data_IF_935127934789
#
_entry.id   IF_935127934789
#
_cell.length_a   1.000
_cell.length_b   1.000
_cell.length_c   1.000
_cell.angle_alpha   90.00
_cell.angle_beta   90.00
_cell.angle_gamma   90.00
#
_symmetry.space_group_name_H-M   'P 1'
#
loop_
_entity.id
_entity.type
_entity.pdbx_description
1 polymer ?
#
# COMPACT_ATOMS: atom_id res chain seq x y z
N UNK A 1 18.82 -7.78 20.79
CA UNK A 1 17.48 -7.60 19.94
C UNK A 1 16.47 -6.82 19.62
N UNK A 2 17.19 -6.06 18.34
CA UNK A 2 16.87 -4.83 17.97
C UNK A 2 15.30 -4.60 17.92
N UNK A 3 14.83 -3.58 19.00
CA UNK A 3 13.33 -4.16 19.21
C UNK A 3 11.92 -3.60 18.47
N UNK A 4 13.04 -2.64 16.82
CA UNK A 4 12.55 -1.82 16.29
C UNK A 4 12.57 -1.68 14.77
N UNK A 5 12.59 -3.19 14.49
CA UNK A 5 12.91 -3.55 12.65
C UNK A 5 11.45 -4.14 12.22
N UNK A 6 11.56 -3.00 11.13
CA UNK A 6 9.73 -3.19 10.14
C UNK A 6 9.92 -4.67 9.87
N UNK A 7 8.91 -5.49 10.40
CA UNK A 7 8.18 -6.98 10.42
C UNK A 7 6.55 -6.52 10.04
N UNK A 8 6.70 -7.92 9.30
CA UNK A 8 4.78 -7.83 8.66
C UNK A 8 4.63 -6.81 7.47
N UNK A 9 5.88 -6.16 7.16
CA UNK A 9 4.59 -5.41 6.04
C UNK A 9 3.92 -6.10 4.76
N UNK A 10 3.06 -5.66 4.47
CA UNK A 10 1.77 -5.74 3.01
C UNK A 10 2.43 -5.13 1.85
N UNK A 11 2.36 -5.73 0.66
CA UNK A 11 2.65 -4.90 -0.22
C UNK A 11 1.05 -4.84 -1.42
N UNK A 12 0.78 -3.98 -1.83
CA UNK A 12 -0.47 -4.06 -2.90
C UNK A 12 0.16 -4.29 -4.10
N UNK A 13 1.46 -3.58 -4.31
CA UNK A 13 2.20 -4.45 -5.38
C UNK A 13 3.47 -4.97 -5.50
N UNK A 14 3.96 -5.79 -6.09
CA UNK A 14 5.39 -5.91 -5.98
C UNK A 14 5.61 -5.67 -7.29
N UNK A 15 6.79 -4.98 -7.48
CA UNK A 15 7.76 -3.82 -8.44
C UNK A 15 8.88 -5.35 -9.16
N UNK A 16 8.78 -5.63 -9.74
CA UNK A 16 9.74 -6.45 -10.81
C UNK A 16 10.51 -5.79 -10.94
N UNK A 17 11.44 -4.68 -11.04
CA UNK A 17 12.61 -3.85 -11.27
C UNK A 17 13.75 -4.32 -10.71
N UNK A 18 15.03 -4.31 -11.24
CA UNK A 18 16.26 -4.16 -10.82
C UNK A 18 16.54 -3.38 -10.35
N UNK A 19 16.48 -3.06 -8.83
CA UNK A 19 17.22 -2.05 -7.83
C UNK A 19 18.69 -1.21 -8.38
N UNK A 20 19.44 -2.60 -8.34
CA UNK A 20 20.60 -2.13 -8.72
C UNK A 20 20.63 -1.37 -10.11
N UNK A 21 20.12 -1.10 -11.54
CA UNK A 21 19.64 -0.39 -12.16
C UNK A 21 19.32 1.16 -11.89
N UNK A 22 18.48 1.17 -11.17
CA UNK A 22 17.89 2.18 -10.96
C UNK A 22 19.19 3.18 -10.26
N UNK A 23 18.38 4.61 -10.24
CA UNK A 23 19.41 6.46 -10.37
C UNK A 23 19.49 6.21 -8.89
N UNK A 24 20.45 6.47 -8.18
CA UNK A 24 20.74 6.60 -6.85
C UNK A 24 20.10 8.39 -6.20
N UNK A 25 19.57 8.18 -5.04
CA UNK A 25 18.37 9.30 -4.42
C UNK A 25 18.88 9.24 -2.81
N UNK A 26 19.16 9.76 -2.49
CA UNK A 26 19.34 10.02 -1.05
C UNK A 26 19.39 9.01 -0.09
N UNK A 27 17.80 8.26 0.26
CA UNK A 27 17.60 7.21 1.32
C UNK A 27 17.05 6.31 0.21
N UNK A 28 17.00 6.41 -1.03
CA UNK A 28 16.82 5.28 -1.90
C UNK A 28 16.90 5.81 -3.31
N UNK A 29 16.51 5.19 -4.25
CA UNK A 29 16.65 5.17 -5.32
C UNK A 29 15.46 5.57 -6.46
N UNK A 30 15.62 6.02 -8.07
CA UNK A 30 14.32 6.49 -9.08
C UNK A 30 13.98 5.42 -9.59
N UNK A 31 13.19 4.34 -9.45
CA UNK A 31 12.62 3.77 -10.74
C UNK A 31 12.45 4.04 -11.84
N UNK A 32 13.17 4.14 -12.71
CA UNK A 32 12.91 4.76 -14.34
C UNK A 32 11.06 3.80 -14.78
N UNK A 33 11.05 2.83 -14.45
CA UNK A 33 9.51 2.52 -15.44
C UNK A 33 8.45 3.32 -14.44
N UNK A 34 8.27 3.87 -13.12
CA UNK A 34 7.30 4.14 -12.70
C UNK A 34 7.77 5.78 -11.91
N UNK A 35 8.57 6.28 -12.27
CA UNK A 35 9.28 7.78 -11.79
C UNK A 35 8.76 8.05 -10.35
N UNK A 36 9.14 6.88 -9.83
CA UNK A 36 8.73 7.12 -8.31
C UNK A 36 10.01 6.23 -7.44
N UNK A 37 9.85 7.28 -6.22
CA UNK A 37 11.40 6.87 -5.52
C UNK A 37 11.09 6.06 -4.50
N UNK A 38 12.09 4.95 -4.22
CA UNK A 38 12.00 3.82 -3.79
C UNK A 38 12.42 3.61 -2.32
N UNK A 39 11.94 3.59 -1.38
CA UNK A 39 13.15 3.89 -0.06
C UNK A 39 13.89 2.40 -0.26
N UNK A 40 15.11 2.33 0.60
CA UNK A 40 15.35 1.07 1.47
C UNK A 40 15.04 0.89 2.63
N UNK A 41 14.57 -0.03 2.79
CA UNK A 41 13.81 -0.26 4.34
C UNK A 41 14.43 -1.79 4.66
N UNK A 42 15.22 -1.82 3.88
CA UNK A 42 15.62 -3.41 4.81
C UNK A 42 16.41 -3.10 5.56
N UNK A 43 16.98 -2.39 6.33
CA UNK A 43 17.65 -2.30 7.50
C UNK A 43 16.94 -0.53 8.36
N UNK A 44 15.95 -0.52 7.69
CA UNK A 44 15.45 0.89 8.67
C UNK A 44 14.38 0.50 9.57
N UNK A 45 14.41 1.15 11.12
CA UNK A 45 12.88 0.88 11.91
C UNK A 45 11.79 1.61 11.55
N UNK A 46 10.91 1.06 12.32
CA UNK A 46 9.22 1.41 12.18
C UNK A 46 8.87 3.00 12.21
N UNK A 47 10.03 4.00 13.27
CA UNK A 47 9.82 5.10 13.49
C UNK A 47 9.95 5.48 12.29
N UNK A 48 10.96 5.33 11.18
CA UNK A 48 11.63 6.07 10.01
C UNK A 48 10.30 5.81 9.30
N UNK A 49 10.18 4.25 9.11
CA UNK A 49 8.77 4.21 8.26
C UNK A 49 7.60 4.96 8.10
N UNK A 50 7.60 5.14 9.78
CA UNK A 50 6.16 6.14 9.87
C UNK A 50 6.14 7.17 9.59
N UNK A 51 7.12 7.81 9.38
CA UNK A 51 7.76 9.20 8.86
C UNK A 51 7.54 9.00 8.07
N UNK A 52 8.07 8.50 6.89
CA UNK A 52 8.30 8.37 5.23
C UNK A 52 6.53 8.15 5.06
N UNK A 53 5.79 6.93 5.65
CA UNK A 53 4.63 6.99 5.01
C UNK A 53 3.58 8.35 5.64
N UNK A 54 4.12 9.18 6.71
CA UNK A 54 3.45 10.37 6.53
C UNK A 54 3.51 11.12 5.68
N UNK A 55 4.84 11.17 5.27
CA UNK A 55 5.58 12.54 4.70
C UNK A 55 4.85 12.24 2.97
N UNK A 56 4.60 10.78 2.27
CA UNK A 56 4.11 10.86 1.48
C UNK A 56 2.23 10.26 0.97
N UNK A 57 2.09 10.31 2.10
CA UNK A 57 0.64 10.13 2.18
C UNK A 57 0.50 8.78 1.75
N UNK A 58 0.81 7.77 2.47
CA UNK A 58 0.56 6.44 2.60
C UNK A 58 1.49 6.10 1.03
N UNK A 59 1.57 6.63 0.02
CA UNK A 59 2.33 6.54 -1.05
C UNK A 59 3.20 5.85 -1.03
N UNK A 60 4.17 4.96 0.11
CA UNK A 60 5.53 4.85 -0.09
C UNK A 60 6.08 3.71 -1.16
N UNK A 61 7.08 3.38 -1.70
CA UNK A 61 7.50 2.07 -3.00
C UNK A 61 8.65 2.42 -1.80
N UNK A 62 9.17 0.52 -1.49
CA UNK A 62 10.19 0.42 -0.57
C UNK A 62 11.16 -1.13 -1.20
N UNK A 63 11.81 -1.00 -0.57
CA UNK A 63 12.64 -2.16 -0.89
C UNK A 63 13.07 -3.25 0.67
N UNK A 64 12.39 -4.65 0.53
CA UNK A 64 12.18 -5.06 1.86
C UNK A 64 13.05 -6.44 1.79
N UNK A 65 13.79 -6.62 3.01
CA UNK A 65 14.11 -8.29 2.66
C UNK A 65 12.74 -8.63 2.86
N UNK A 66 12.88 -10.44 2.85
CA UNK A 66 11.66 -11.16 2.79
C UNK A 66 11.34 -11.21 4.08
N UNK A 67 12.00 -11.75 5.31
CA UNK A 67 11.53 -11.64 6.78
C UNK A 67 10.99 -10.55 7.21
N UNK A 68 10.79 -9.17 6.17
CA UNK A 68 10.11 -8.17 6.38
C UNK A 68 8.42 -8.46 6.04
N UNK A 69 8.29 -9.29 5.46
CA UNK A 69 6.65 -9.56 4.44
C UNK A 69 6.17 -10.64 5.09
N UNK A 70 5.05 -10.08 5.39
CA UNK A 70 4.05 -11.35 5.70
C UNK A 70 3.64 -12.31 4.60
N UNK A 71 3.90 -13.67 4.59
CA UNK A 71 3.93 -14.59 3.59
C UNK A 71 2.09 -15.31 3.98
N UNK A 72 1.26 -14.88 2.93
CA UNK A 72 0.13 -14.99 3.64
C UNK A 72 -1.22 -15.02 2.00
N UNK A 73 -2.20 -15.58 2.56
CA UNK A 73 -3.08 -15.27 0.70
C UNK A 73 -3.23 -14.13 0.40
N UNK A 74 -3.62 -13.92 -0.38
CA UNK A 74 -4.00 -12.66 -1.37
C UNK A 74 -4.57 -11.65 -0.78
N UNK A 75 -4.38 -9.87 -1.05
CA UNK A 75 -4.98 -9.11 -1.24
C UNK A 75 -6.41 -9.20 -2.09
N UNK A 76 -7.29 -9.37 -1.60
CA UNK A 76 -8.99 -9.18 -2.70
C UNK A 76 -8.46 -7.75 -3.10
N UNK A 77 -7.93 -7.82 -4.53
CA UNK A 77 -7.85 -6.22 -4.81
C UNK A 77 -9.14 -6.39 -6.01
N UNK A 78 -10.18 -5.91 -5.51
CA UNK A 78 -11.30 -5.22 -6.78
C UNK A 78 -11.12 -4.59 -7.82
N UNK A 79 -10.12 -5.27 -8.98
CA UNK A 79 -9.87 -4.31 -9.99
C UNK A 79 -11.50 -4.21 -10.50
N UNK A 80 -11.96 -2.93 -10.09
CA UNK A 80 -13.47 -2.65 -11.09
C UNK A 80 -12.97 -2.19 -12.62
N UNK A 81 -12.93 -3.17 -13.27
CA UNK A 81 -12.88 -3.43 -14.84
C UNK A 81 -13.42 -1.72 -15.54
N UNK A 82 -13.60 -0.96 -15.41
CA UNK A 82 -14.06 0.47 -16.24
C UNK A 82 -13.95 1.05 -17.58
N UNK A 83 -12.18 -0.15 -18.05
CA UNK A 83 -12.01 0.20 -19.28
C UNK A 83 -12.45 -0.79 -20.39
N UNK A 84 -13.41 -1.40 -20.21
CA UNK A 84 -14.00 -2.91 -20.86
C UNK A 84 -15.27 -1.67 -21.78
N UNK A 85 -15.13 -0.75 -22.04
CA UNK A 85 -17.13 -0.02 -22.63
C UNK A 85 -16.37 0.51 -24.01
N UNK A 86 -15.61 0.13 -24.25
CA UNK A 86 -15.28 1.39 -25.47
C UNK A 86 -14.23 0.39 -26.81
N UNK A 87 -15.13 -0.77 -27.54
CA UNK A 87 -14.66 -1.47 -28.21
C UNK A 87 -15.91 -2.04 -28.59
N UNK A 88 -17.17 -1.97 -29.05
CA UNK A 88 -17.98 -2.58 -29.00
C UNK A 88 -19.16 -1.66 -30.32
N UNK A 89 -18.62 -1.27 -31.19
CA UNK A 89 -19.23 -0.28 -32.02
C UNK A 89 -17.93 -0.52 -33.51
N UNK A 90 -17.38 -1.43 -34.05
CA UNK A 90 -17.24 -1.69 -35.81
C UNK A 90 -17.46 -2.78 -36.16
N UNK A 91 -18.64 -3.57 -36.09
CA UNK A 91 -18.69 -4.41 -36.98
C UNK A 91 -19.72 -4.43 -37.43
N UNK A 92 -20.10 -3.84 -38.41
CA UNK A 92 -21.14 -3.96 -39.97
C UNK A 92 -20.31 -2.82 -40.81
N UNK A 93 -20.52 -3.61 -42.13
CA UNK A 93 -19.30 -3.29 -42.97
C UNK A 93 -18.18 -4.12 -42.59
N UNK A 94 -17.81 -5.31 -43.43
CA UNK A 94 -18.12 -5.83 -45.20
C UNK A 94 -17.93 -7.18 -45.68
N UNK A 95 -18.92 -7.23 -46.24
CA UNK A 95 -19.05 -8.70 -46.71
C UNK A 95 -19.02 -8.13 -48.21
N UNK A 96 -18.32 -8.78 -48.97
CA UNK A 96 -17.86 -9.11 -50.71
C UNK A 96 -17.22 -8.15 -50.94
N UNK A 97 -16.08 -7.96 -52.30
CA UNK A 97 -16.03 -9.14 -53.23
C UNK A 97 -14.04 -8.83 -53.14
N UNK A 98 -14.32 -10.30 -53.72
CA UNK A 98 -13.01 -10.92 -54.54
C UNK A 98 -11.78 -9.98 -54.63
N UNK A 99 -10.44 -10.12 -55.12
CA UNK A 99 -10.01 -10.57 -56.30
C UNK A 99 -8.02 -10.51 -56.30
N UNK A 100 -7.28 -11.60 -56.61
CA UNK A 100 -6.19 -11.67 -57.03
C UNK A 100 -5.03 -11.54 -56.05
N UNK A 101 -4.04 -12.70 -55.69
CA UNK A 101 -3.29 -13.00 -56.04
C UNK A 101 -1.81 -12.30 -55.72
N UNK A 102 -0.94 -13.12 -54.87
CA UNK A 102 0.43 -13.91 -55.35
C UNK A 102 0.95 -14.43 -54.28
N UNK A 103 1.10 -15.76 -54.09
CA UNK A 103 2.08 -16.04 -53.07
C UNK A 103 3.43 -15.94 -53.37
N UNK A 104 4.14 -16.09 -52.12
CA UNK A 104 5.53 -16.55 -51.08
C UNK A 104 5.45 -17.20 -50.42
N UNK A 105 4.98 -18.89 -50.55
CA UNK A 105 5.88 -19.63 -49.38
C UNK A 105 7.11 -19.91 -49.48
N UNK A 106 8.09 -19.32 -49.45
CA UNK A 106 9.73 -19.77 -49.14
C UNK A 106 10.52 -19.42 -48.31
N UNK A 107 9.93 -20.72 -46.98
CA UNK A 107 11.67 -21.24 -46.29
C UNK A 107 12.41 -20.37 -45.97
N UNK A 108 12.23 -20.28 -44.41
CA UNK A 108 13.72 -19.73 -44.02
C UNK A 108 13.89 -20.86 -42.61
N UNK A 109 15.18 -21.71 -43.29
CA UNK A 109 15.18 -22.77 -42.51
C UNK A 109 15.23 -22.28 -41.06
N UNK A 110 15.04 -23.50 -39.93
CA UNK A 110 15.72 -23.00 -38.77
C UNK A 110 17.01 -23.80 -38.74
N UNK A 111 17.71 -23.02 -38.07
CA UNK A 111 19.12 -23.67 -37.30
C UNK A 111 19.41 -23.95 -36.31
N UNK A 112 20.04 -25.25 -35.92
CA UNK A 112 20.23 -25.96 -34.52
C UNK A 112 21.06 -24.90 -33.61
N UNK A 113 20.76 -24.48 -32.41
CA UNK A 113 21.79 -23.75 -31.86
C UNK A 113 22.23 -25.38 -31.01
N UNK A 114 23.43 -25.90 -30.63
CA UNK A 114 24.18 -26.29 -29.97
C UNK A 114 24.19 -25.65 -28.15
N UNK A 115 23.65 -26.20 -27.59
CA UNK A 115 24.11 -26.29 -25.93
C UNK A 115 25.54 -26.77 -25.49
N UNK A 116 26.32 -26.03 -25.61
CA UNK A 116 27.57 -26.20 -24.30
C UNK A 116 27.28 -26.16 -23.07
N UNK A 117 27.50 -27.08 -22.32
CA UNK A 117 27.56 -27.38 -20.86
C UNK A 117 28.88 -26.42 -20.37
N UNK A 118 28.35 -25.69 -19.66
CA UNK A 118 29.34 -25.28 -18.84
C UNK A 118 29.36 -25.31 -17.30
N UNK A 119 28.88 -26.29 -16.28
CA UNK A 119 29.18 -26.49 -15.52
C UNK A 119 30.35 -25.43 -14.63
N UNK A 120 30.11 -24.24 -14.54
CA UNK A 120 30.72 -24.10 -13.28
C UNK A 120 30.36 -23.10 -11.87
N UNK A 121 30.12 -24.16 -10.90
CA UNK A 121 30.53 -22.87 -9.34
C UNK A 121 29.39 -22.27 -9.09
N UNK A 122 28.36 -22.91 -8.25
CA UNK A 122 27.28 -22.20 -7.05
C UNK A 122 28.38 -21.42 -6.38
N UNK A 123 28.40 -20.25 -6.01
CA UNK A 123 28.85 -19.51 -4.80
C UNK A 123 27.69 -19.06 -4.46
N UNK A 124 26.73 -20.10 -3.99
CA UNK A 124 25.68 -19.28 -3.16
C UNK A 124 26.69 -18.59 -1.66
N UNK A 125 26.08 -17.47 -2.05
CA UNK A 125 26.74 -16.15 -0.87
C UNK A 125 25.09 -17.16 -0.52
N UNK A 126 24.37 -16.70 0.90
CA UNK A 126 23.59 -16.71 1.06
C UNK A 126 22.66 -15.55 0.78
N UNK A 127 22.30 -14.69 -0.75
CA UNK A 127 21.55 -13.89 -1.36
C UNK A 127 20.30 -13.20 -0.38
N UNK A 128 20.06 -12.35 0.62
CA UNK A 128 19.07 -12.18 1.05
C UNK A 128 18.18 -11.63 -0.33
N UNK A 129 17.10 -12.06 -0.65
CA UNK A 129 16.49 -12.08 -1.54
C UNK A 129 15.46 -10.93 -0.55
N UNK A 130 15.79 -9.52 -1.97
CA UNK A 130 14.84 -8.49 -1.53
C UNK A 130 14.19 -8.20 -2.36
N UNK A 131 12.54 -7.62 -1.47
CA UNK A 131 11.27 -7.42 -2.65
C UNK A 131 10.99 -5.84 -2.47
N UNK A 132 10.51 -5.70 -4.08
CA UNK A 132 10.50 -4.17 -4.43
C UNK A 132 8.98 -4.39 -4.34
N UNK A 133 8.34 -3.09 -4.06
CA UNK A 133 6.94 -2.81 -4.04
C UNK A 133 6.43 -1.57 -3.07
N UNK A 134 5.14 -1.33 -3.55
CA UNK A 134 3.79 -0.49 -2.87
C UNK A 134 3.53 -0.77 -1.63
N UNK A 135 4.15 -0.01 -0.19
CA UNK A 135 3.49 -0.53 0.77
C UNK A 135 1.93 -0.48 1.32
N UNK A 136 0.98 -1.63 1.71
CA UNK A 136 -0.26 -1.02 2.02
C UNK A 136 -0.59 -1.10 3.81
N UNK A 137 -0.51 -0.20 4.45
CA UNK A 137 -0.63 0.05 5.66
C UNK A 137 -1.68 -1.06 5.53
N UNK A 138 -1.76 -2.41 6.72
CA UNK A 138 -3.14 -3.26 6.79
C UNK A 138 -3.77 -2.50 6.99
N UNK A 139 -5.30 -2.52 6.91
CA UNK A 139 -6.44 -1.87 6.79
C UNK A 139 -6.81 -2.50 7.90
N UNK A 140 -6.51 -2.21 9.05
CA UNK A 140 -7.01 -2.68 10.47
C UNK A 140 -8.81 -2.38 10.66
N UNK A 141 -8.89 -3.44 11.32
CA UNK A 141 -10.33 -3.21 11.06
C UNK A 141 -11.26 -2.19 12.70
N UNK A 142 -10.63 -1.95 12.87
CA UNK A 142 -10.85 -1.09 14.19
C UNK A 142 -10.59 0.38 13.64
N UNK A 143 -9.09 0.73 13.46
CA UNK A 143 -9.19 1.86 12.12
C UNK A 143 -10.25 1.83 11.38
N UNK A 144 -10.79 1.36 10.15
CA UNK A 144 -11.94 1.40 9.74
C UNK A 144 -13.27 1.71 10.10
N UNK A 145 -13.70 0.81 11.05
CA UNK A 145 -14.68 0.64 11.96
C UNK A 145 -14.63 2.32 12.66
N UNK A 146 -13.40 2.86 13.22
CA UNK A 146 -13.29 4.38 14.28
C UNK A 146 -13.23 5.19 12.83
N UNK A 147 -12.88 5.02 12.20
CA UNK A 147 -12.95 6.11 11.00
C UNK A 147 -14.26 6.56 10.64
N UNK A 148 -14.84 5.76 10.40
CA UNK A 148 -16.28 5.81 9.80
C UNK A 148 -17.24 5.85 11.06
N UNK A 149 -16.90 5.49 12.05
CA UNK A 149 -18.05 6.47 13.23
C UNK A 149 -17.76 7.69 13.52
N UNK A 150 -15.97 8.34 13.31
CA UNK A 150 -15.95 9.56 13.67
C UNK A 150 -16.63 10.31 12.73
N UNK A 151 -16.38 9.79 11.20
CA UNK A 151 -17.00 10.51 10.55
C UNK A 151 -18.66 11.05 10.30
N UNK A 152 -18.81 9.36 10.45
CA UNK A 152 -20.75 9.73 11.05
C UNK A 152 -21.03 10.94 12.31
N UNK A 153 -20.65 10.58 13.37
CA UNK A 153 -20.48 11.20 14.42
C UNK A 153 -20.16 13.21 14.49
N UNK A 154 -18.92 13.23 14.34
CA UNK A 154 -18.47 14.14 14.60
C UNK A 154 -18.93 15.53 14.01
N UNK A 155 -19.02 16.75 14.87
CA UNK A 155 -19.35 18.00 14.15
C UNK A 155 -18.11 18.82 13.54
N UNK A 156 -17.71 18.78 12.64
CA UNK A 156 -16.72 19.78 12.39
C UNK A 156 -17.16 20.73 12.01
N UNK A 157 -16.33 22.27 12.47
CA UNK A 157 -16.95 23.17 11.75
C UNK A 157 -16.42 23.30 10.79
N UNK A 158 -16.45 24.22 9.71
CA UNK A 158 -16.78 25.03 8.13
C UNK A 158 -15.46 25.45 7.86
N UNK A 159 -14.98 25.79 9.15
CA UNK A 159 -13.74 26.42 9.02
C UNK A 159 -11.81 25.47 9.81
N UNK A 160 -12.84 24.01 9.47
CA UNK A 160 -11.59 23.17 9.79
C UNK A 160 -11.14 22.88 7.99
N UNK A 161 -9.75 23.18 8.35
CA UNK A 161 -9.15 22.91 7.26
C UNK A 161 -7.32 21.97 7.98
N UNK A 162 -6.81 20.83 7.20
CA UNK A 162 -5.24 20.21 7.45
C UNK A 162 -5.76 19.31 7.93
N UNK A 163 -4.70 18.48 8.33
CA UNK A 163 -4.79 16.92 9.16
C UNK A 163 -4.31 16.96 10.16
N UNK A 164 -5.74 16.00 10.76
CA UNK A 164 -4.98 15.56 12.51
C UNK A 164 -4.70 14.45 12.44
N UNK A 165 -3.44 13.52 13.37
CA UNK A 165 -3.05 12.47 13.85
C UNK A 165 -3.43 11.90 14.94
N UNK A 166 -4.18 10.86 14.99
CA UNK A 166 -4.73 10.53 16.61
C UNK A 166 -3.91 9.49 16.48
N UNK A 167 -3.23 8.90 17.89
CA UNK A 167 -2.60 7.76 18.48
C UNK A 167 -3.43 7.05 19.82
N UNK A 168 -3.44 5.80 19.72
CA UNK A 168 -4.53 5.21 20.46
C UNK A 168 -4.34 3.93 20.94
N UNK A 169 -4.88 3.18 21.47
CA UNK A 169 -4.51 1.78 22.08
C UNK A 169 -6.07 1.03 22.37
N UNK A 170 -6.19 -0.13 22.17
CA UNK A 170 -7.76 -0.89 22.32
C UNK A 170 -7.23 -2.11 23.26
N UNK A 171 -7.76 -1.75 24.54
CA UNK A 171 -8.11 -3.06 25.18
C UNK A 171 -8.91 -4.16 24.21
N UNK A 172 -8.80 -5.32 25.36
CA UNK A 172 -9.89 -6.47 24.92
C UNK A 172 -11.32 -6.07 25.24
N UNK A 173 -11.47 -5.42 26.09
CA UNK A 173 -13.09 -5.39 26.40
C UNK A 173 -13.78 -3.73 25.00
N UNK A 174 -12.60 -3.36 23.98
CA UNK A 174 -12.91 -2.65 23.38
C UNK A 174 -12.63 -1.22 23.64
N UNK A 175 -12.32 -0.88 25.13
CA UNK A 175 -12.18 0.55 26.01
C UNK A 175 -10.65 0.54 24.94
N UNK A 176 -10.99 2.21 24.97
CA UNK A 176 -9.47 3.10 24.18
C UNK A 176 -9.19 3.50 25.26
N UNK A 177 -7.51 3.70 25.26
CA UNK A 177 -6.71 4.00 26.15
C UNK A 177 -5.78 4.87 25.42
N UNK A 178 -4.66 5.47 25.67
CA UNK A 178 -3.44 5.67 25.82
C UNK A 178 -3.69 6.79 24.14
N UNK A 179 -5.12 7.60 24.11
CA UNK A 179 -5.19 8.53 23.18
C UNK A 179 -4.73 9.87 23.12
N UNK A 180 -3.66 9.86 22.00
CA UNK A 180 -3.41 11.13 21.61
C UNK A 180 -3.23 11.77 20.23
N UNK A 181 -2.92 13.56 20.35
CA UNK A 181 -3.35 13.82 18.93
C UNK A 181 -2.20 14.47 19.09
N UNK A 182 -1.92 14.93 17.51
CA UNK A 182 -0.57 15.94 17.04
C UNK A 182 -2.04 17.90 17.26
N UNK A 183 -1.04 18.49 17.33
CA UNK A 183 -1.01 19.96 17.93
C UNK A 183 -1.76 20.82 16.57
N UNK A 184 -1.51 20.32 15.60
CA UNK A 184 -1.08 21.18 14.19
C UNK A 184 -2.53 21.60 14.11
N UNK A 185 -4.05 21.05 14.13
CA UNK A 185 -5.55 21.58 14.08
C UNK A 185 -5.97 22.15 15.23
N UNK A 186 -6.53 23.12 14.61
CA UNK A 186 -7.55 24.05 15.57
C UNK A 186 -7.97 22.95 17.00
N UNK A 187 -7.74 23.84 18.28
CA UNK A 187 -8.19 23.33 19.87
C UNK A 187 -9.81 22.93 19.57
N UNK A 188 -10.23 23.65 18.96
CA UNK A 188 -11.90 22.82 19.04
C UNK A 188 -12.27 21.77 17.80
N UNK A 189 -11.73 21.62 16.97
CA UNK A 189 -11.57 20.30 16.24
C UNK A 189 -10.99 19.39 16.62
N UNK A 190 -9.88 19.22 17.48
CA UNK A 190 -9.31 18.44 17.92
C UNK A 190 -10.24 18.12 19.35
N UNK A 191 -10.83 18.48 20.01
CA UNK A 191 -11.35 18.22 21.25
C UNK A 191 -12.86 17.21 20.80
N UNK A 192 -13.02 18.12 19.90
CA UNK A 192 -14.66 17.75 19.36
C UNK A 192 -14.00 15.94 18.51
N UNK A 193 -13.52 15.63 17.67
CA UNK A 193 -12.98 14.31 17.48
C UNK A 193 -12.80 13.69 18.40
N UNK A 194 -11.84 14.11 19.08
CA UNK A 194 -11.51 13.14 20.36
C UNK A 194 -12.72 12.75 21.83
N UNK A 195 -13.66 14.23 21.52
CA UNK A 195 -14.78 13.50 22.42
C UNK A 195 -15.42 12.48 21.56
N UNK A 196 -15.60 12.29 20.22
CA UNK A 196 -16.31 11.28 20.03
C UNK A 196 -15.79 10.14 19.79
N UNK A 197 -14.13 9.67 19.48
CA UNK A 197 -13.06 8.50 19.65
C UNK A 197 -13.41 7.96 21.15
N UNK A 198 -13.71 9.08 21.96
CA UNK A 198 -13.79 8.01 23.13
C UNK A 198 -14.89 7.69 23.77
N UNK A 199 -16.10 7.81 22.90
CA UNK A 199 -17.99 7.74 23.17
C UNK A 199 -17.70 6.52 22.19
N UNK A 200 -16.42 6.15 21.46
CA UNK A 200 -16.95 5.01 20.41
C UNK A 200 -17.08 3.69 20.70
N UNK A 201 -18.32 3.26 21.09
CA UNK A 201 -18.25 1.75 21.23
C UNK A 201 -17.65 0.66 20.39
N UNK A 202 -16.46 0.61 20.60
CA UNK A 202 -15.48 0.19 19.79
C UNK A 202 -15.63 -1.94 19.30
N UNK A 203 -16.68 -2.59 20.48
CA UNK A 203 -16.80 -3.66 20.96
C UNK A 203 -18.31 -3.97 20.55
N UNK A 204 -18.85 -3.17 19.90
CA UNK A 204 -20.33 -3.11 18.61
C UNK A 204 -19.68 -2.94 17.71
N UNK A 205 -18.34 -2.73 17.25
CA UNK A 205 -17.98 -2.14 16.10
C UNK A 205 -17.24 -2.82 14.92
N UNK A 206 -16.79 -3.91 15.95
CA UNK A 206 -16.31 -5.00 15.26
C UNK A 206 -16.42 -6.53 15.68
N UNK A 207 -15.72 -7.10 15.21
CA UNK A 207 -15.79 -8.96 15.84
C UNK A 207 -14.76 -9.07 17.16
N UNK A 208 -14.83 -9.97 18.38
CA UNK A 208 -14.53 -10.24 19.06
C UNK A 208 -12.78 -10.37 19.07
N UNK A 209 -12.86 -11.37 17.98
CA UNK A 209 -11.56 -11.89 17.69
C UNK A 209 -10.64 -10.93 17.05
N UNK A 210 -10.95 -9.81 16.71
CA UNK A 210 -10.29 -8.45 16.30
C UNK A 210 -10.13 -7.53 17.86
N UNK A 211 -10.14 -7.83 18.97
CA UNK A 211 -9.65 -6.93 20.08
C UNK A 211 -9.13 -8.07 20.55
N UNK A 212 -8.62 -9.83 20.40
CA UNK A 212 -7.75 -9.96 21.03
C UNK A 212 -6.10 -9.73 21.20
N UNK A 213 -5.90 -8.69 19.86
CA UNK A 213 -4.31 -8.25 19.94
C UNK A 213 -4.10 -6.79 20.54
N UNK A 214 -4.32 -6.61 21.90
CA UNK A 214 -3.92 -5.14 22.81
C UNK A 214 -2.75 -4.52 22.56
N UNK A 215 -1.95 -5.45 22.08
CA UNK A 215 -0.27 -4.64 22.03
C UNK A 215 -0.18 -3.75 20.88
N UNK A 216 -0.99 -3.56 20.10
CA UNK A 216 -1.23 -2.66 18.55
C UNK A 216 -0.82 -1.14 19.68
N UNK A 217 -0.53 -0.16 19.19
CA UNK A 217 -1.02 1.00 19.07
C UNK A 217 -1.48 1.05 17.40
N UNK A 218 -2.73 1.78 17.61
CA UNK A 218 -3.55 2.28 16.36
C UNK A 218 -3.15 3.76 16.01
N UNK A 219 -3.23 4.24 14.93
CA UNK A 219 -2.99 5.51 14.02
C UNK A 219 -4.30 6.04 13.24
N UNK A 220 -4.65 6.97 13.42
CA UNK A 220 -6.00 7.30 12.31
C UNK A 220 -5.04 9.18 11.64
N UNK A 221 -5.87 9.09 10.89
CA UNK A 221 -5.17 9.90 9.67
C UNK A 221 -6.73 10.59 9.62
N UNK A 222 -6.89 11.55 9.66
CA UNK A 222 -7.83 12.61 9.64
C UNK A 222 -7.84 13.85 8.67
N UNK A 223 -7.99 14.21 7.51
CA UNK A 223 -7.67 14.64 6.70
C UNK A 223 -9.32 15.71 6.30
N UNK A 224 -9.01 17.39 6.87
CA UNK A 224 -10.24 18.30 6.95
C UNK A 224 -10.15 19.50 5.75
N UNK A 225 -11.32 19.49 5.06
CA UNK A 225 -11.22 20.28 3.77
C UNK A 225 -13.28 20.88 4.35
N UNK A 226 -12.80 21.95 4.13
CA UNK A 226 -13.92 22.92 4.32
C UNK A 226 -15.25 22.34 5.60
N UNK A 227 -14.89 21.74 6.30
CA UNK A 227 -15.59 21.36 7.68
C UNK A 227 -15.81 19.88 7.22
N UNK A 228 -15.17 19.45 5.87
CA UNK A 228 -16.09 18.10 5.82
C UNK A 228 -14.49 17.05 6.13
N UNK A 229 -14.64 15.57 6.56
CA UNK A 229 -13.40 15.17 6.08
C UNK A 229 -13.64 13.99 5.33
N UNK A 230 -12.32 14.37 4.88
CA UNK A 230 -12.01 13.18 3.46
C UNK A 230 -10.65 12.50 3.61
N UNK A 231 -10.93 11.49 2.69
CA UNK A 231 -9.87 10.08 2.63
C UNK A 231 -9.00 10.67 1.73
#
# INVERSE_FOLDING_TARGET
>A
MEPDKIIKARLSFACDQNWEAMSDQADGKICSACDKKVYDLTDKNVAYFMKIMQDNDNNVCGRFSNDQLIVGPEPVIGHSSFWKKWWTAAMVFVGLVSLMSKANAQQAKMGKVAVKDNANSCQQTDQMSHTLGIVVMPNDPIDQALYNYVNNYAKVPPSAHGRLVVTFNVKKNGVIDHLAANTHLSKAVRAEILRVIKRAPIAKLVQKDQLKHTAISHTLYFTFEKGTIVD
#
